data_IF_242607879937
#
_entry.id   IF_242607879937
#
_cell.length_a   1.000
_cell.length_b   1.000
_cell.length_c   1.000
_cell.angle_alpha   90.00
_cell.angle_beta   90.00
_cell.angle_gamma   90.00
#
_symmetry.space_group_name_H-M   'P 1'
#
loop_
_entity.id
_entity.type
_entity.pdbx_description
1 polymer ?
#
# COMPACT_ATOMS: atom_id res chain seq x y z
N UNK A 1 3.85 9.67 -1.80
CA UNK A 1 4.39 8.37 -2.26
C UNK A 1 3.28 7.56 -3.04
N UNK A 2 3.51 6.78 -3.83
CA UNK A 2 2.82 6.00 -4.59
C UNK A 2 2.96 4.30 -4.32
N UNK A 3 2.55 3.95 -3.55
CA UNK A 3 2.83 2.24 -2.96
C UNK A 3 1.43 1.41 -4.61
N UNK A 4 2.39 0.57 -5.18
CA UNK A 4 2.02 -0.08 -5.88
C UNK A 4 1.68 -1.20 -4.83
N UNK A 5 0.19 -1.68 -5.22
CA UNK A 5 -0.36 -3.05 -4.64
C UNK A 5 -0.47 -3.81 -5.80
N UNK A 6 -0.32 -5.24 -5.94
CA UNK A 6 -0.64 -6.44 -6.27
C UNK A 6 -1.61 -7.67 -6.09
N UNK A 7 -2.56 -8.02 -7.25
CA UNK A 7 -3.29 -9.29 -7.01
C UNK A 7 -2.80 -9.90 -8.70
N UNK A 8 -2.72 -11.23 -8.53
CA UNK A 8 -2.04 -12.07 -9.64
C UNK A 8 -2.66 -11.66 -11.45
N UNK A 9 -1.85 -11.88 -11.93
CA UNK A 9 -2.34 -11.78 -13.71
C UNK A 9 -1.53 -12.44 -14.21
N UNK A 10 -1.65 -13.02 -15.51
CA UNK A 10 -0.92 -13.62 -16.74
C UNK A 10 0.41 -13.35 -17.25
N UNK A 11 0.75 -12.34 -17.07
CA UNK A 11 2.16 -11.50 -17.59
C UNK A 11 3.16 -11.70 -15.81
N UNK A 12 4.31 -12.24 -15.91
CA UNK A 12 5.21 -12.25 -14.91
C UNK A 12 5.04 -11.26 -13.68
N UNK A 13 4.78 -11.13 -12.67
CA UNK A 13 4.49 -10.12 -11.21
C UNK A 13 5.50 -9.46 -11.30
N UNK A 14 6.65 -10.13 -11.66
CA UNK A 14 7.96 -9.28 -11.48
C UNK A 14 7.86 -8.36 -12.43
N UNK A 15 7.81 -8.45 -13.89
CA UNK A 15 8.21 -7.79 -14.66
C UNK A 15 7.12 -6.37 -14.95
N UNK A 16 6.06 -6.99 -13.91
CA UNK A 16 4.85 -6.09 -14.12
C UNK A 16 5.71 -4.53 -12.90
N UNK A 17 6.08 -5.44 -11.40
CA UNK A 17 6.68 -4.24 -10.95
C UNK A 17 8.04 -3.35 -11.47
N UNK A 18 8.72 -4.69 -12.03
CA UNK A 18 9.86 -3.78 -12.51
C UNK A 18 9.45 -2.37 -13.35
N UNK A 19 8.97 -2.24 -14.05
CA UNK A 19 7.78 -1.11 -14.78
C UNK A 19 7.16 -0.21 -14.19
N UNK A 20 6.67 -0.52 -12.68
CA UNK A 20 6.08 0.23 -11.98
C UNK A 20 7.28 1.45 -11.42
N UNK A 21 8.73 0.57 -11.12
CA UNK A 21 9.73 0.50 -10.33
C UNK A 21 10.13 1.92 -11.13
N UNK A 22 10.62 1.41 -12.75
CA UNK A 22 10.96 2.10 -13.86
C UNK A 22 10.39 3.72 -13.97
N UNK A 23 9.07 3.44 -13.74
CA UNK A 23 8.01 4.69 -13.66
C UNK A 23 8.07 5.46 -12.34
N UNK A 24 8.87 5.22 -11.28
CA UNK A 24 8.87 5.66 -9.85
C UNK A 24 7.86 5.54 -8.82
N UNK A 25 7.37 4.24 -8.90
CA UNK A 25 6.99 3.55 -7.45
C UNK A 25 7.80 3.75 -6.40
N UNK A 26 7.21 4.33 -5.30
CA UNK A 26 8.14 4.39 -4.30
C UNK A 26 8.03 3.23 -3.28
N UNK A 27 7.08 2.99 -3.01
CA UNK A 27 7.15 1.58 -2.33
C UNK A 27 6.06 0.01 -3.31
N UNK A 28 6.49 -0.88 -2.38
CA UNK A 28 5.80 -2.00 -3.42
C UNK A 28 5.13 -2.91 -2.22
N UNK A 29 3.56 -3.32 -2.44
CA UNK A 29 3.43 -3.91 -1.53
C UNK A 29 2.75 -5.11 -2.55
N UNK A 30 3.05 -6.57 -1.55
CA UNK A 30 2.90 -7.63 -2.35
C UNK A 30 1.50 -8.29 -1.43
N UNK A 31 0.45 -8.65 -2.34
CA UNK A 31 -1.00 -9.12 -1.83
C UNK A 31 -1.14 -10.33 -2.63
N UNK A 32 -0.70 -11.37 -1.66
CA UNK A 32 -1.59 -12.86 -2.76
C UNK A 32 -2.53 -13.64 -1.70
N UNK A 33 -3.22 -14.16 -2.19
CA UNK A 33 -4.16 -15.02 -1.30
C UNK A 33 -4.82 -16.41 -2.04
N UNK A 34 -4.48 -16.46 -3.29
CA UNK A 34 -4.93 -17.82 -4.04
C UNK A 34 -3.43 -18.78 -3.98
N UNK A 35 -2.63 -18.22 -4.16
CA UNK A 35 -1.24 -19.09 -4.26
C UNK A 35 -0.74 -19.65 -3.24
N UNK A 36 -0.28 -20.94 -3.27
CA UNK A 36 0.16 -21.69 -2.17
C UNK A 36 1.78 -21.06 -1.25
N UNK A 37 1.69 -21.18 -0.03
CA UNK A 37 3.03 -20.35 0.88
C UNK A 37 4.08 -20.38 0.23
N UNK A 38 4.41 -21.88 -0.23
CA UNK A 38 5.75 -21.65 -0.54
C UNK A 38 6.07 -20.85 -2.17
N UNK A 39 4.79 -20.52 -3.23
CA UNK A 39 4.98 -20.05 -3.78
C UNK A 39 5.11 -18.52 -3.66
N UNK A 40 4.17 -17.96 -2.83
CA UNK A 40 3.98 -16.54 -2.26
C UNK A 40 5.63 -15.55 -1.61
N UNK A 41 6.12 -17.19 -1.25
CA UNK A 41 7.36 -17.03 0.02
C UNK A 41 8.86 -16.64 -1.63
N UNK A 42 8.52 -17.42 -2.27
CA UNK A 42 9.82 -17.82 -3.82
C UNK A 42 9.65 -16.34 -4.17
N UNK A 43 7.99 -15.77 -4.54
CA UNK A 43 7.77 -14.28 -5.29
C UNK A 43 7.73 -13.03 -4.13
N UNK A 44 7.72 -13.14 -2.92
CA UNK A 44 8.44 -12.01 -1.90
C UNK A 44 9.61 -12.08 -2.52
N UNK A 45 10.75 -13.07 -2.38
CA UNK A 45 11.84 -13.06 -1.96
C UNK A 45 12.31 -12.49 -3.48
N UNK A 46 11.87 -12.57 -4.98
CA UNK A 46 12.30 -12.09 -6.16
C UNK A 46 11.77 -11.14 -6.03
N UNK A 47 10.52 -10.41 -5.35
CA UNK A 47 10.15 -9.18 -5.29
C UNK A 47 10.95 -8.69 -4.34
N UNK A 48 11.47 -8.64 -3.03
CA UNK A 48 12.23 -8.09 -2.56
C UNK A 48 13.97 -7.58 -3.25
N UNK A 49 14.39 -8.35 -3.56
CA UNK A 49 15.53 -8.88 -4.63
C UNK A 49 15.46 -7.23 -5.33
N UNK A 50 14.44 -7.38 -6.28
CA UNK A 50 13.86 -6.44 -7.38
C UNK A 50 13.91 -5.29 -6.94
N UNK A 51 13.07 -4.63 -5.64
CA UNK A 51 12.66 -3.48 -5.16
C UNK A 51 13.95 -2.91 -4.51
N UNK A 52 14.84 -3.81 -3.62
CA UNK A 52 16.28 -3.13 -3.27
C UNK A 52 16.77 -2.49 -4.35
N UNK A 53 17.20 -3.20 -5.49
CA UNK A 53 17.82 -3.05 -6.79
C UNK A 53 17.57 -1.51 -7.60
N UNK A 54 16.47 -0.97 -6.97
CA UNK A 54 15.80 -0.04 -7.39
C UNK A 54 15.48 1.31 -6.13
N UNK A 55 16.20 0.62 -4.58
CA UNK A 55 16.56 1.03 -3.90
C UNK A 55 15.07 1.73 -2.99
N UNK A 56 13.91 0.48 -3.79
CA UNK A 56 12.31 0.94 -3.05
C UNK A 56 12.78 -0.63 -1.98
N UNK A 57 11.59 0.18 -1.22
CA UNK A 57 11.06 -1.12 0.00
C UNK A 57 9.75 -1.80 -0.45
N UNK A 58 9.80 -2.98 -0.03
CA UNK A 58 8.58 -4.28 0.16
C UNK A 58 8.16 -4.68 1.58
N UNK A 59 6.53 -4.28 1.43
CA UNK A 59 6.20 -4.93 2.40
C UNK A 59 4.81 -5.98 2.30
N UNK A 60 5.10 -6.48 2.78
CA UNK A 60 3.78 -8.10 2.67
C UNK A 60 2.45 -7.37 3.29
N UNK A 61 1.35 -7.84 2.68
CA UNK A 61 0.24 -7.53 3.00
C UNK A 61 -0.32 -8.63 4.12
N UNK A 62 -1.06 -8.29 5.16
CA UNK A 62 -1.25 -9.23 6.11
C UNK A 62 -0.01 -9.95 6.67
N UNK A 63 0.42 -10.85 6.63
CA UNK A 63 1.05 -12.14 6.98
C UNK A 63 2.41 -11.53 7.59
N UNK A 64 2.38 -11.13 8.97
CA UNK A 64 3.56 -10.73 9.24
C UNK A 64 4.72 -11.63 9.93
N UNK A 65 4.89 -13.39 9.94
CA UNK A 65 5.53 -14.43 9.54
C UNK A 65 6.04 -14.11 8.53
N UNK A 66 5.17 -14.33 7.60
CA UNK A 66 6.03 -14.16 6.04
C UNK A 66 7.06 -13.13 6.18
N UNK A 67 6.64 -12.34 6.17
CA UNK A 67 7.75 -11.13 6.41
C UNK A 67 8.27 -10.62 7.10
N UNK A 68 8.62 -11.65 8.45
CA UNK A 68 9.79 -11.49 8.94
C UNK A 68 10.32 -12.61 8.33
N UNK A 69 10.28 -13.71 8.31
CA UNK A 69 10.86 -14.93 7.66
C UNK A 69 11.50 -14.90 6.01
N UNK A 70 10.86 -13.72 4.91
CA UNK A 70 11.48 -13.65 4.03
C UNK A 70 12.61 -12.16 4.24
N UNK A 71 12.49 -11.27 5.33
CA UNK A 71 13.02 -10.53 5.68
C UNK A 71 12.30 -9.08 5.39
N UNK A 72 11.22 -9.01 4.37
CA UNK A 72 10.54 -7.86 4.30
C UNK A 72 11.02 -6.75 4.72
N UNK A 73 10.84 -5.96 4.11
CA UNK A 73 11.03 -3.99 5.23
C UNK A 73 9.36 -4.01 5.64
N UNK A 74 8.82 -4.63 5.51
CA UNK A 74 7.23 -4.43 6.25
C UNK A 74 6.47 -5.21 6.40
N UNK A 75 5.14 -4.68 6.92
CA UNK A 75 3.53 -5.38 6.54
C UNK A 75 2.79 -3.90 6.56
N UNK A 76 1.67 -5.03 5.91
CA UNK A 76 0.19 -3.57 5.97
C UNK A 76 -0.54 -4.73 6.52
N UNK A 77 -1.46 -4.57 7.81
CA UNK A 77 -2.24 -5.34 8.49
C UNK A 77 -4.04 -4.58 9.05
N UNK A 78 -4.66 -5.04 8.39
CA UNK A 78 -6.08 -4.69 8.93
C UNK A 78 -6.69 -4.83 10.38
N UNK A 79 -7.84 -4.36 10.55
CA UNK A 79 -8.37 -4.64 11.75
C UNK A 79 -8.88 -5.87 12.17
N UNK A 80 -8.79 -6.79 11.86
CA UNK A 80 -9.12 -8.08 11.73
C UNK A 80 -7.77 -9.14 11.63
N UNK A 81 -6.96 -8.50 10.88
CA UNK A 81 -5.53 -8.93 11.26
C UNK A 81 -4.33 -9.11 12.45
N UNK A 82 -3.39 -9.54 12.41
CA UNK A 82 -2.47 -9.68 13.62
C UNK A 82 -2.81 -8.27 14.21
N UNK A 83 -2.90 -8.53 16.02
CA UNK A 83 -2.74 -7.38 16.37
C UNK A 83 -0.71 -6.61 16.27
N UNK A 84 -1.49 -5.01 16.28
CA UNK A 84 -0.38 -4.18 15.73
C UNK A 84 0.64 -4.62 16.58
N UNK A 85 0.67 -4.42 18.16
CA UNK A 85 1.75 -4.73 19.26
C UNK A 85 2.47 -6.35 19.08
N UNK A 86 2.00 -7.48 18.58
CA UNK A 86 2.26 -8.53 18.50
C UNK A 86 2.82 -8.26 17.21
N UNK A 87 2.19 -7.86 16.22
CA UNK A 87 3.42 -7.31 14.67
C UNK A 87 4.43 -7.09 14.87
N UNK A 88 4.59 -6.03 15.77
CA UNK A 88 5.67 -5.13 16.35
C UNK A 88 6.56 -6.06 17.44
N UNK A 89 6.10 -7.17 17.98
CA UNK A 89 7.33 -7.94 18.93
C UNK A 89 8.00 -8.96 17.67
N UNK A 90 7.19 -9.64 16.50
CA UNK A 90 7.93 -10.16 15.43
C UNK A 90 8.64 -9.66 14.82
N UNK A 91 8.25 -8.41 14.44
CA UNK A 91 9.35 -7.88 13.26
C UNK A 91 10.38 -6.97 14.02
N UNK A 92 10.39 -6.20 14.99
CA UNK A 92 11.40 -5.59 16.10
C UNK A 92 11.25 -3.87 15.31
N UNK A 93 11.90 -3.26 16.02
CA UNK A 93 11.29 -1.75 15.98
C UNK A 93 12.28 -1.38 14.65
N UNK A 94 12.71 -1.63 13.44
CA UNK A 94 13.12 -1.37 12.47
C UNK A 94 12.36 -1.03 11.06
N UNK A 95 11.32 -2.43 11.37
CA UNK A 95 10.63 -2.85 10.05
C UNK A 95 9.14 -1.36 10.28
N UNK A 96 8.75 -1.78 9.20
CA UNK A 96 7.72 -0.68 8.72
C UNK A 96 6.71 -1.50 9.36
N UNK A 97 5.20 -0.76 10.09
CA UNK A 97 4.14 -1.08 9.92
C UNK A 97 3.01 -0.26 9.51
N UNK A 98 2.39 -0.59 8.43
CA UNK A 98 1.00 -0.11 7.75
C UNK A 98 -0.26 -0.88 8.49
N UNK A 99 -1.13 0.35 8.74
CA UNK A 99 -2.53 -0.08 9.54
C UNK A 99 -3.23 0.46 8.43
N UNK A 100 -4.53 -0.59 8.12
CA UNK A 100 -5.44 -0.18 7.81
C UNK A 100 -6.48 0.94 8.99
N UNK A 101 -7.27 1.78 8.57
CA UNK A 101 -8.08 3.01 9.27
C UNK A 101 -8.90 3.01 8.86
N UNK A 102 -10.31 3.07 9.06
CA UNK A 102 -11.14 3.47 8.38
C UNK A 102 -12.11 4.71 9.39
N UNK A 103 -12.03 4.86 10.14
CA UNK A 103 -12.25 5.68 11.75
C UNK A 103 -11.25 6.64 11.99
N UNK A 104 -11.46 8.03 12.87
CA UNK A 104 -10.78 8.48 13.23
C UNK A 104 -10.24 7.83 14.36
N UNK A 105 -11.01 7.15 15.26
CA UNK A 105 -10.54 6.46 16.14
C UNK A 105 -9.43 4.93 16.61
N UNK A 106 -9.59 4.46 14.79
CA UNK A 106 -8.90 3.64 14.73
C UNK A 106 -7.54 4.13 13.94
N UNK A 107 -7.54 5.46 13.37
CA UNK A 107 -5.88 6.31 12.74
C UNK A 107 -5.57 6.30 14.48
N UNK A 108 -6.44 7.06 15.27
CA UNK A 108 -6.03 7.62 16.94
C UNK A 108 -5.37 5.89 17.11
N UNK A 109 -5.72 5.12 17.58
CA UNK A 109 -5.73 3.83 18.19
C UNK A 109 -4.42 3.07 17.48
N UNK A 110 -3.84 3.37 15.95
CA UNK A 110 -2.83 2.90 15.11
C UNK A 110 -1.46 3.82 15.48
N UNK A 111 -1.31 4.92 15.24
CA UNK A 111 -0.67 5.69 15.80
C UNK A 111 0.08 5.65 17.12
N UNK A 112 -0.56 5.38 18.61
CA UNK A 112 -0.64 4.93 19.56
C UNK A 112 -0.18 3.85 19.82
N UNK A 113 -0.47 2.70 18.80
CA UNK A 113 0.28 1.44 19.00
C UNK A 113 1.32 1.14 18.41
N UNK A 114 1.98 2.34 17.37
CA UNK A 114 3.01 2.84 17.06
C UNK A 114 3.28 1.96 16.16
N UNK A 115 1.93 2.20 14.77
CA UNK A 115 1.99 1.96 13.16
C UNK A 115 3.17 3.04 12.93
N UNK A 116 3.75 2.99 11.51
CA UNK A 116 4.44 3.83 11.07
C UNK A 116 3.94 4.69 10.01
N UNK A 117 2.70 4.40 9.17
CA UNK A 117 1.80 5.08 8.45
C UNK A 117 0.45 4.26 8.33
N UNK A 118 -0.39 5.04 7.84
CA UNK A 118 -2.18 4.44 7.75
C UNK A 118 -2.39 3.81 6.57
N UNK A 119 -3.17 3.37 6.20
CA UNK A 119 -3.88 3.17 4.75
C UNK A 119 -5.19 3.42 5.51
N UNK A 120 -6.03 4.79 4.30
CA UNK A 120 -7.16 4.60 4.30
C UNK A 120 -7.98 4.91 3.23
N UNK A 121 -9.16 3.72 3.18
CA UNK A 121 -10.06 4.14 1.66
C UNK A 121 -11.35 2.85 2.14
N UNK A 122 -11.51 2.90 0.86
CA UNK A 122 -11.50 3.03 0.02
C UNK A 122 -12.41 4.33 -0.24
N UNK A 123 -11.39 5.52 -1.25
CA UNK A 123 -12.31 6.55 -1.24
C UNK A 123 -12.45 6.46 -2.79
N UNK A 124 -12.52 5.67 -3.90
CA UNK A 124 -13.20 5.99 -4.83
C UNK A 124 -14.05 4.44 -5.12
N UNK A 125 -13.88 3.64 -4.48
CA UNK A 125 -14.68 2.17 -4.02
C UNK A 125 -13.65 1.21 -4.67
N UNK A 126 -13.59 0.19 -5.04
CA UNK A 126 -12.78 -0.97 -5.35
C UNK A 126 -13.51 -1.89 -6.03
N UNK A 127 -12.27 -2.42 -7.12
CA UNK A 127 -12.68 -3.74 -7.69
C UNK A 127 -11.90 -4.70 -7.62
N UNK A 128 -10.90 -4.45 -6.83
CA UNK A 128 -10.25 -5.55 -6.14
C UNK A 128 -11.01 -5.92 -4.98
N UNK A 129 -11.03 -4.96 -4.14
CA UNK A 129 -12.03 -5.98 -2.86
C UNK A 129 -13.52 -5.70 -2.83
N UNK A 130 -14.29 -6.63 -3.45
CA UNK A 130 -16.07 -6.20 -3.57
C UNK A 130 -16.69 -5.75 -2.81
N UNK A 131 -16.30 -5.93 -1.22
CA UNK A 131 -16.66 -5.67 0.07
C UNK A 131 -16.50 -3.99 0.42
N UNK A 132 -15.70 -3.32 -0.30
CA UNK A 132 -15.14 -2.11 0.06
C UNK A 132 -16.46 -1.06 -0.04
N UNK A 133 -16.75 -0.58 1.27
CA UNK A 133 -17.14 0.41 1.36
C UNK A 133 -16.64 1.57 0.99
N UNK A 134 -17.20 2.56 0.12
CA UNK A 134 -16.15 3.99 -0.54
C UNK A 134 -16.31 4.98 0.99
N UNK A 135 -15.13 5.22 0.89
CA UNK A 135 -15.15 6.38 2.19
C UNK A 135 -15.24 7.66 1.95
N UNK A 136 -15.86 8.65 2.81
CA UNK A 136 -16.25 10.00 2.13
C UNK A 136 -14.86 10.90 2.24
N UNK A 137 -14.58 11.49 1.30
CA UNK A 137 -12.96 12.49 1.42
C UNK A 137 -13.06 13.43 2.42
N UNK A 138 -14.27 13.85 3.59
CA UNK A 138 -14.12 14.38 4.62
C UNK A 138 -13.89 13.94 5.43
N UNK A 139 -14.08 11.96 5.67
CA UNK A 139 -13.73 11.19 6.74
C UNK A 139 -12.32 11.42 6.10
N UNK A 140 -11.79 10.79 5.20
CA UNK A 140 -10.13 10.62 5.06
C UNK A 140 -9.42 11.97 5.29
N UNK A 141 -9.93 13.25 5.23
CA UNK A 141 -9.49 14.41 6.12
C UNK A 141 -9.58 14.56 7.79
N UNK A 142 -10.45 14.56 8.16
CA UNK A 142 -10.92 13.96 9.46
C UNK A 142 -9.48 13.27 10.09
N UNK A 143 -8.96 11.79 9.32
CA UNK A 143 -8.44 10.85 9.99
C UNK A 143 -6.98 11.72 9.40
N UNK A 144 -6.50 12.09 8.33
CA UNK A 144 -5.58 12.93 8.10
C UNK A 144 -5.19 13.91 9.03
N UNK A 145 -5.87 14.50 9.60
CA UNK A 145 -5.74 15.77 11.18
C UNK A 145 -5.66 14.97 12.19
N UNK A 146 -6.13 14.12 12.21
CA UNK A 146 -6.19 13.48 13.31
C UNK A 146 -4.86 12.72 13.96
N UNK A 147 -4.43 12.81 13.19
CA UNK A 147 -2.93 11.80 13.27
C UNK A 147 -1.89 12.87 13.04
N UNK A 148 -0.50 12.30 13.40
CA UNK A 148 0.80 13.12 13.26
C UNK A 148 1.50 12.11 12.35
N UNK A 149 1.54 10.59 12.17
CA UNK A 149 1.95 9.93 11.05
C UNK A 149 1.32 10.19 9.70
N UNK A 150 2.30 9.86 8.48
CA UNK A 150 1.77 9.84 7.30
C UNK A 150 0.41 8.88 6.91
N UNK A 151 -0.94 9.56 6.02
CA UNK A 151 -2.02 8.65 5.57
C UNK A 151 -1.96 8.24 3.99
N UNK A 152 -2.14 7.12 3.76
CA UNK A 152 -1.82 7.34 2.46
C UNK A 152 -3.43 7.03 2.10
N UNK A 153 -4.08 7.50 0.52
CA UNK A 153 -4.90 6.67 0.52
C UNK A 153 -5.03 5.82 -0.38
N UNK A 154 -6.19 4.74 -0.54
CA UNK A 154 -6.47 3.80 -1.32
C UNK A 154 -7.85 3.57 -2.14
N UNK A 155 -7.66 2.71 -2.65
CA UNK A 155 -9.38 2.59 -3.10
C UNK A 155 -9.37 3.03 -4.78
N UNK A 156 -10.19 2.49 -5.43
CA UNK A 156 -10.14 3.05 -6.86
C UNK A 156 -9.50 4.51 -7.49
N UNK A 157 -8.27 4.43 -7.12
CA UNK A 157 -7.21 5.92 -7.42
C UNK A 157 -7.22 5.42 -8.73
N UNK A 158 -6.98 6.68 -9.61
CA UNK A 158 -6.62 6.34 -11.19
C UNK A 158 -5.87 8.07 -11.39
N UNK A 159 -5.65 7.88 -12.59
CA UNK A 159 -5.02 9.57 -13.25
C UNK A 159 -5.94 10.66 -13.11
N UNK A 160 -7.67 10.45 -13.58
CA UNK A 160 -8.61 10.75 -13.86
C UNK A 160 -9.14 11.44 -12.43
N UNK A 161 -8.68 10.81 -11.46
CA UNK A 161 -9.55 11.06 -10.34
C UNK A 161 -8.58 11.31 -9.16
N UNK A 162 -7.43 11.01 -9.37
CA UNK A 162 -6.40 11.46 -8.31
C UNK A 162 -6.31 12.99 -7.39
N UNK A 163 -6.61 13.56 -8.41
CA UNK A 163 -6.46 15.31 -8.12
C UNK A 163 -8.10 16.08 -6.99
N UNK A 164 -8.93 15.15 -7.26
CA UNK A 164 -9.50 15.49 -6.02
C UNK A 164 -9.47 15.17 -4.61
N UNK A 165 -8.26 14.33 -4.80
CA UNK A 165 -7.81 14.08 -2.92
C UNK A 165 -7.28 15.41 -2.55
N UNK A 166 -6.66 16.43 -3.53
CA UNK A 166 -6.53 17.43 -3.16
C UNK A 166 -6.41 18.59 -2.17
N UNK A 167 -5.62 18.71 -0.68
CA UNK A 167 -6.15 19.34 0.61
C UNK A 167 -6.20 18.43 1.75
N UNK A 168 -6.68 16.98 1.23
CA UNK A 168 -7.34 16.44 2.40
C UNK A 168 -6.11 16.23 2.92
N UNK A 169 -4.90 16.24 3.30
CA UNK A 169 -3.54 16.25 3.83
C UNK A 169 -3.19 14.92 4.16
N UNK A 170 -3.22 14.01 2.90
CA UNK A 170 -2.52 12.99 2.65
C UNK A 170 -1.01 12.69 2.47
N UNK A 171 -0.60 11.79 2.69
CA UNK A 171 1.11 11.72 2.65
C UNK A 171 1.58 11.06 1.09
N UNK A 172 0.29 10.16 0.29
CA UNK A 172 0.66 9.55 -1.02
C UNK A 172 -0.52 9.01 -1.15
N UNK A 173 -0.28 7.81 -2.37
CA UNK A 173 -1.81 7.00 -2.86
C UNK A 173 -0.96 5.57 -3.01
N UNK A 174 -2.32 4.53 -2.87
CA UNK A 174 -1.93 3.49 -3.16
C UNK A 174 -2.67 3.07 -3.84
N UNK A 175 -2.16 1.97 -5.07
CA UNK A 175 -2.66 1.90 -6.41
C UNK A 175 -2.37 0.45 -6.81
N UNK A 176 -3.33 -0.47 -7.53
CA UNK A 176 -3.36 -1.33 -8.13
C UNK A 176 -3.24 -1.06 -9.73
N UNK A 177 -5.59 -1.13 -10.17
CA UNK A 177 -5.53 -0.99 -11.29
C UNK A 177 -5.14 0.43 -12.25
N UNK A 178 -5.06 1.74 -11.13
CA UNK A 178 -4.65 2.64 -11.69
C UNK A 178 -3.38 2.78 -12.62
N UNK A 179 -2.65 2.03 -12.60
CA UNK A 179 -1.28 1.76 -12.24
C UNK A 179 -0.89 0.28 -13.67
N UNK A 180 -1.29 -0.59 -12.86
CA UNK A 180 -1.33 -2.30 -14.06
C UNK A 180 -2.23 -2.90 -14.81
N UNK A 181 -3.47 -2.11 -14.68
CA UNK A 181 -4.65 -1.62 -15.82
C UNK A 181 -4.11 -0.71 -17.51
N UNK A 182 -3.00 -0.13 -17.12
CA UNK A 182 -2.39 0.63 -18.26
C UNK A 182 -1.63 -0.06 -19.13
N UNK A 183 -2.02 -0.11 -20.38
CA UNK A 183 -1.07 -0.15 -21.91
C UNK A 183 0.59 -0.35 -21.52
N UNK A 184 0.75 0.93 -20.96
CA UNK A 184 2.58 1.24 -20.54
C UNK A 184 2.29 1.35 -18.89
N UNK A 185 3.09 0.56 -18.47
CA UNK A 185 2.65 0.37 -16.58
C UNK A 185 3.80 1.56 -16.02
N UNK A 186 4.87 1.63 -16.88
CA UNK A 186 5.91 2.90 -16.71
C UNK A 186 5.40 4.46 -16.61
N UNK A 187 5.31 4.66 -18.19
CA UNK A 187 4.35 6.32 -18.68
C UNK A 187 3.19 6.10 -17.39
N UNK A 188 2.90 5.14 -17.55
CA UNK A 188 1.08 5.38 -16.58
C UNK A 188 1.34 5.47 -14.78
N UNK A 189 2.65 4.96 -14.39
CA UNK A 189 3.15 5.15 -13.12
C UNK A 189 3.69 6.49 -12.91
N UNK A 190 4.56 6.57 -14.12
CA UNK A 190 5.35 8.47 -14.07
C UNK A 190 4.11 9.42 -13.83
N UNK A 191 3.44 8.82 -14.67
CA UNK A 191 1.92 10.09 -14.92
C UNK A 191 1.13 10.48 -13.57
N UNK A 192 1.13 9.31 -13.19
CA UNK A 192 0.10 9.12 -11.71
C UNK A 192 1.23 10.07 -10.47
N UNK A 193 2.38 9.85 -10.45
CA UNK A 193 3.23 10.20 -9.86
C UNK A 193 3.52 11.92 -9.92
N UNK A 194 3.07 12.64 -11.14
CA UNK A 194 3.14 13.48 -11.41
C UNK A 194 1.82 14.26 -11.52
N UNK A 195 0.80 13.80 -10.88
CA UNK A 195 -0.39 13.93 -10.58
C UNK A 195 -0.49 14.44 -8.95
N UNK A 196 0.33 12.79 -8.64
CA UNK A 196 0.31 12.94 -6.76
C UNK A 196 1.55 14.47 -6.76
N UNK A 197 2.23 14.65 -6.77
CA UNK A 197 3.26 15.60 -6.59
C UNK A 197 2.17 17.03 -6.34
N UNK A 198 1.25 17.19 -6.80
CA UNK A 198 0.28 18.36 -7.40
C UNK A 198 -0.47 18.30 -6.06
N UNK A 199 -0.81 17.30 -5.35
CA UNK A 199 -1.82 17.06 -3.89
C UNK A 199 -1.13 17.07 -2.95
N UNK A 200 -0.27 16.56 -2.97
CA UNK A 200 0.55 16.77 -1.18
C UNK A 200 1.34 17.58 -1.13
#
# INVERSE_FOLDING_TARGET
EISACLVGSEMCIRDRVEKALEGGATLVQLREKELPEADVQKEAEELLELCHRYGVKLILDDDVELAAKVGADGVHIGQSDMELAHAREILGPDKIICVTAKTVEQAKAAEAGGADYLGSGAVFGSTTKKDAIPMKHELLEEICHSVKIPVVAIGGITAENVLQLKGRGIAGVAVVSGIFACEDIETGTRHLGELVEQII
#
